data_IF_886535502217
#
_entry.id   IF_886535502217
#
_cell.length_a   1.000
_cell.length_b   1.000
_cell.length_c   1.000
_cell.angle_alpha   90.00
_cell.angle_beta   90.00
_cell.angle_gamma   90.00
#
_symmetry.space_group_name_H-M   'P 1'
#
loop_
_entity.id
_entity.type
_entity.pdbx_description
1 polymer ?
#
# COMPACT_ATOMS: atom_id res chain seq x y z
N UNK A 1 17.26 24.61 16.21
CA UNK A 1 17.04 23.53 15.98
C UNK A 1 15.22 22.90 16.37
N UNK A 2 15.15 24.15 16.93
CA UNK A 2 12.90 23.56 17.33
C UNK A 2 12.15 24.18 16.14
N UNK A 3 12.68 24.52 14.86
CA UNK A 3 11.73 24.98 13.85
C UNK A 3 11.88 24.01 12.75
N UNK A 4 13.06 23.61 12.48
CA UNK A 4 13.25 22.39 11.36
C UNK A 4 12.68 20.70 11.84
N UNK A 5 12.94 20.55 12.62
CA UNK A 5 11.74 18.98 13.48
C UNK A 5 10.72 19.05 12.94
N UNK A 6 9.65 20.83 13.40
CA UNK A 6 8.75 21.08 13.10
C UNK A 6 7.86 21.30 11.79
N UNK A 7 8.82 21.09 11.31
CA UNK A 7 8.49 21.15 9.43
C UNK A 7 9.05 19.97 8.69
N UNK A 8 9.45 18.87 9.93
CA UNK A 8 9.59 17.52 9.02
C UNK A 8 8.11 16.97 9.75
N UNK A 9 7.73 17.04 11.03
CA UNK A 9 6.32 16.23 11.45
C UNK A 9 5.46 16.89 10.98
N UNK A 10 4.96 18.34 10.29
CA UNK A 10 4.40 19.00 9.30
C UNK A 10 4.08 18.06 8.24
N UNK A 11 5.19 17.93 7.07
CA UNK A 11 5.12 17.40 6.15
C UNK A 11 4.98 15.90 6.00
N UNK A 12 5.03 15.14 7.10
CA UNK A 12 4.78 13.80 7.39
C UNK A 12 3.34 13.33 7.60
N UNK A 13 2.52 14.90 8.29
CA UNK A 13 1.44 14.87 8.96
C UNK A 13 0.44 15.23 7.54
N UNK A 14 1.12 15.94 7.03
CA UNK A 14 0.37 16.31 5.42
C UNK A 14 0.26 15.30 4.25
N UNK A 15 1.30 14.90 4.24
CA UNK A 15 1.34 12.80 3.32
C UNK A 15 0.52 11.88 3.73
N UNK A 16 0.47 11.80 5.00
CA UNK A 16 -0.79 11.15 6.01
C UNK A 16 -1.90 11.29 5.81
N UNK A 17 -2.40 12.74 5.84
CA UNK A 17 -3.69 13.21 5.69
C UNK A 17 -3.80 12.17 4.09
N UNK A 18 -3.41 13.07 3.01
CA UNK A 18 -3.16 12.76 1.25
C UNK A 18 -3.89 11.11 1.55
N UNK A 19 -2.85 9.96 2.03
CA UNK A 19 -3.51 8.70 2.49
C UNK A 19 -4.72 8.70 3.06
N UNK A 20 -5.16 9.09 3.48
CA UNK A 20 -6.47 9.29 3.91
C UNK A 20 -7.93 9.64 3.39
N UNK A 21 -7.11 10.92 2.62
CA UNK A 21 -8.29 11.73 1.75
C UNK A 21 -8.31 10.52 0.47
N UNK A 22 -7.92 9.47 0.24
CA UNK A 22 -8.20 8.30 -0.93
C UNK A 22 -9.32 7.89 -0.38
N UNK A 23 -9.73 7.44 0.96
CA UNK A 23 -10.77 6.73 0.96
C UNK A 23 -12.51 7.15 0.59
N UNK A 24 -11.82 8.48 0.32
CA UNK A 24 -13.18 9.61 0.06
C UNK A 24 -13.44 9.59 -1.53
N UNK A 25 -12.72 9.10 -2.19
CA UNK A 25 -12.56 8.76 -4.16
C UNK A 25 -12.85 7.83 -4.14
N UNK A 26 -13.54 7.33 -5.50
CA UNK A 26 -13.15 5.81 -6.01
C UNK A 26 -12.23 6.32 -7.14
N UNK A 27 -12.24 4.88 -7.07
CA UNK A 27 -11.01 4.77 -7.65
C UNK A 27 -11.76 5.34 -9.66
N UNK A 28 -10.41 5.42 -10.57
CA UNK A 28 -10.92 6.21 -12.22
C UNK A 28 -11.67 6.71 -12.11
N UNK A 29 -12.42 7.81 -10.83
CA UNK A 29 -13.18 8.74 -11.13
C UNK A 29 -12.84 10.11 -11.30
N UNK A 30 -13.46 11.09 -12.04
CA UNK A 30 -12.44 12.98 -11.38
C UNK A 30 -12.62 13.03 -10.21
N UNK A 31 -12.91 12.59 -9.56
CA UNK A 31 -12.40 12.70 -7.82
C UNK A 31 -11.44 12.42 -7.47
N UNK A 32 -10.67 11.06 -8.04
CA UNK A 32 -9.65 10.32 -7.81
C UNK A 32 -8.62 11.37 -8.68
N UNK A 33 -9.02 11.73 -9.93
CA UNK A 33 -8.15 12.72 -10.84
C UNK A 33 -8.00 13.97 -10.01
N UNK A 34 -9.16 14.32 -9.78
CA UNK A 34 -8.48 16.16 -8.36
C UNK A 34 -7.57 15.85 -7.43
N UNK A 35 -7.88 14.60 -6.67
CA UNK A 35 -7.62 14.46 -5.33
C UNK A 35 -5.71 13.93 -6.20
N UNK A 36 -5.48 13.86 -7.28
CA UNK A 36 -4.20 13.43 -8.11
C UNK A 36 -3.63 14.92 -8.17
N UNK A 37 -4.37 15.24 -8.84
CA UNK A 37 -4.43 16.73 -9.25
C UNK A 37 -3.51 17.74 -7.97
N UNK A 38 -4.19 17.71 -6.98
CA UNK A 38 -4.47 18.45 -5.46
C UNK A 38 -2.90 18.04 -5.31
N UNK A 39 -2.59 16.73 -5.19
CA UNK A 39 -1.37 16.11 -4.35
C UNK A 39 -0.26 16.40 -5.36
N UNK A 40 -0.44 16.63 -6.87
CA UNK A 40 0.57 16.81 -7.47
C UNK A 40 1.24 18.04 -7.20
N UNK A 41 0.39 19.33 -6.88
CA UNK A 41 0.50 20.58 -6.64
C UNK A 41 0.78 20.44 -4.94
N UNK A 42 0.91 19.73 -4.51
CA UNK A 42 1.74 19.90 -2.87
C UNK A 42 2.77 19.29 -3.00
N UNK A 43 2.79 17.81 -3.99
CA UNK A 43 4.60 17.76 -4.25
C UNK A 43 5.59 18.19 -4.85
N UNK A 44 5.68 18.53 -6.07
CA UNK A 44 6.26 19.30 -7.65
C UNK A 44 7.25 20.47 -7.28
N UNK A 45 6.90 21.18 -6.09
CA UNK A 45 8.49 21.83 -5.83
C UNK A 45 9.70 20.80 -5.26
N UNK A 46 8.78 20.23 -4.22
CA UNK A 46 9.96 19.44 -3.12
C UNK A 46 10.40 18.05 -4.04
N UNK A 47 9.36 17.41 -5.10
CA UNK A 47 10.25 16.33 -6.01
C UNK A 47 11.51 17.16 -6.45
N UNK A 48 11.35 18.58 -7.71
CA UNK A 48 12.10 18.98 -8.44
C UNK A 48 13.37 19.68 -7.36
N UNK A 49 12.83 19.61 -5.84
CA UNK A 49 14.25 20.24 -4.78
C UNK A 49 14.63 19.33 -4.02
N UNK A 50 13.91 17.91 -3.69
CA UNK A 50 14.79 16.97 -3.25
C UNK A 50 15.62 15.84 -4.14
N UNK A 51 15.00 15.61 -5.53
CA UNK A 51 15.39 14.87 -6.56
C UNK A 51 15.20 13.51 -5.90
N UNK A 52 15.41 12.34 -6.70
CA UNK A 52 15.47 10.63 -6.27
C UNK A 52 16.78 10.50 -5.30
N UNK A 53 17.78 11.07 -5.87
CA UNK A 53 19.07 10.71 -5.75
C UNK A 53 19.38 11.78 -4.20
N UNK A 54 20.11 11.06 -3.45
CA UNK A 54 20.73 12.32 -1.85
C UNK A 54 21.44 13.22 -2.65
N UNK A 55 21.78 15.00 -2.20
CA UNK A 55 22.67 15.32 -2.53
C UNK A 55 23.54 15.91 -1.33
N UNK A 56 25.02 16.06 -1.53
CA UNK A 56 25.69 16.72 -0.68
C UNK A 56 25.43 17.48 0.24
N UNK A 57 24.37 18.67 -0.41
CA UNK A 57 23.43 19.57 0.12
C UNK A 57 22.46 19.37 1.08
N UNK A 58 21.94 17.85 1.22
CA UNK A 58 20.78 17.77 1.84
C UNK A 58 20.71 17.66 3.43
N UNK A 59 19.79 18.10 4.19
CA UNK A 59 19.88 18.28 5.51
C UNK A 59 19.87 15.98 6.12
N UNK A 60 19.71 16.10 6.99
CA UNK A 60 18.99 14.93 7.56
C UNK A 60 17.28 14.94 7.28
N UNK A 61 17.15 15.96 7.67
CA UNK A 61 15.37 16.49 7.39
C UNK A 61 14.67 15.71 6.04
N UNK A 62 15.60 16.67 4.88
CA UNK A 62 15.79 15.86 3.54
C UNK A 62 15.60 14.70 3.18
N UNK A 63 16.59 13.64 4.22
CA UNK A 63 16.57 12.27 3.93
C UNK A 63 15.31 12.01 4.18
N UNK A 64 14.59 11.76 5.70
CA UNK A 64 13.27 11.48 6.11
C UNK A 64 12.31 11.87 4.80
N UNK A 65 12.17 13.16 4.21
CA UNK A 65 10.78 13.65 4.09
C UNK A 65 10.45 12.85 2.18
N UNK A 66 12.50 13.13 1.74
CA UNK A 66 12.40 12.39 0.27
C UNK A 66 11.54 11.30 -0.02
N UNK A 67 11.46 10.26 0.81
CA UNK A 67 10.70 8.99 0.28
C UNK A 67 9.33 9.58 0.49
N UNK A 68 8.68 10.11 1.24
CA UNK A 68 7.46 10.69 1.39
C UNK A 68 6.71 11.45 -0.13
N UNK A 69 7.46 12.58 0.03
CA UNK A 69 7.39 13.27 -1.50
C UNK A 69 7.37 12.61 -2.58
N UNK A 70 8.42 11.33 -2.58
CA UNK A 70 8.28 10.57 -4.23
C UNK A 70 7.12 10.06 -3.84
N UNK A 71 6.58 9.36 -2.58
CA UNK A 71 5.74 8.25 -3.15
C UNK A 71 4.55 9.11 -3.25
N UNK A 72 4.21 10.54 -2.28
CA UNK A 72 2.87 11.23 -3.03
C UNK A 72 3.08 12.08 -4.52
N UNK A 73 4.50 11.75 -5.02
CA UNK A 73 3.76 12.41 -6.37
C UNK A 73 4.11 10.98 -7.49
N UNK A 74 4.65 9.74 -7.08
CA UNK A 74 3.76 8.28 -8.01
C UNK A 74 2.91 8.30 -7.24
N UNK A 75 1.92 8.71 -6.79
CA UNK A 75 0.73 8.38 -6.72
C UNK A 75 0.07 9.77 -7.70
N UNK A 76 0.13 10.73 -7.52
CA UNK A 76 -0.68 11.87 -8.30
C UNK A 76 0.01 11.30 -9.62
N UNK A 77 1.16 10.67 -10.16
CA UNK A 77 1.05 10.32 -11.57
C UNK A 77 1.75 11.23 -11.71
N UNK A 78 2.91 11.62 -10.87
CA UNK A 78 3.71 13.21 -11.51
C UNK A 78 4.83 12.49 -12.52
N UNK A 79 4.46 13.07 -14.17
CA UNK A 79 5.80 12.32 -15.17
C UNK A 79 6.18 12.49 -14.76
N UNK A 80 7.72 13.37 -14.34
CA UNK A 80 9.26 13.67 -14.33
C UNK A 80 9.99 12.54 -13.02
N UNK A 81 8.80 12.51 -12.16
CA UNK A 81 8.69 11.55 -10.84
C UNK A 81 8.88 10.13 -11.44
N UNK A 82 8.08 9.96 -12.13
CA UNK A 82 7.64 7.98 -13.21
C UNK A 82 8.45 7.92 -13.67
N UNK A 83 9.82 8.98 -14.62
CA UNK A 83 10.22 8.69 -15.85
C UNK A 83 11.64 8.51 -15.32
N UNK A 84 12.03 10.06 -14.19
CA UNK A 84 13.41 9.37 -13.19
C UNK A 84 12.90 7.99 -12.47
N UNK A 85 12.25 7.63 -12.04
CA UNK A 85 12.25 6.01 -11.04
C UNK A 85 12.33 4.97 -12.59
N UNK A 86 11.75 5.44 -13.87
CA UNK A 86 12.32 3.97 -14.85
C UNK A 86 13.38 4.55 -15.04
N UNK A 87 14.38 5.46 -15.66
CA UNK A 87 15.61 5.61 -15.52
C UNK A 87 16.58 4.59 -14.43
N UNK A 88 16.26 5.02 -13.21
CA UNK A 88 17.28 4.40 -12.19
C UNK A 88 16.79 3.23 -12.36
N UNK A 89 15.77 2.67 -12.49
CA UNK A 89 15.48 0.63 -12.69
C UNK A 89 16.64 0.25 -13.76
N UNK A 90 16.09 0.97 -14.78
CA UNK A 90 17.34 0.71 -16.14
C UNK A 90 18.66 0.88 -16.26
N UNK A 91 18.92 2.05 -15.11
CA UNK A 91 20.28 1.92 -14.92
C UNK A 91 21.08 0.80 -13.80
N UNK A 92 19.79 0.35 -12.91
CA UNK A 92 20.69 -0.38 -12.14
C UNK A 92 19.54 -1.83 -11.96
N UNK A 93 19.15 -2.59 -13.38
CA UNK A 93 18.48 -3.52 -13.09
C UNK A 93 18.86 -4.79 -12.65
N UNK A 94 20.37 -4.42 -13.19
CA UNK A 94 21.10 -5.69 -12.92
C UNK A 94 21.98 -5.57 -11.49
N UNK A 95 21.40 -4.54 -10.72
CA UNK A 95 22.43 -4.28 -9.13
C UNK A 95 21.15 -3.69 -8.26
N UNK A 96 19.64 -3.92 -8.13
CA UNK A 96 19.16 -3.15 -7.55
C UNK A 96 19.50 -3.15 -6.36
N UNK A 97 19.78 -4.56 -5.20
CA UNK A 97 20.39 -4.43 -4.17
C UNK A 97 20.85 -3.25 -3.90
N UNK A 98 21.84 -2.72 -4.67
CA UNK A 98 22.39 -1.87 -4.35
C UNK A 98 21.92 -0.06 -4.58
N UNK A 99 20.80 -0.32 -4.65
CA UNK A 99 20.42 1.02 -4.69
C UNK A 99 19.75 1.18 -2.84
N UNK A 100 19.67 2.76 -2.61
CA UNK A 100 19.48 3.04 -1.48
C UNK A 100 17.96 2.34 -0.78
N UNK A 101 17.70 1.68 0.59
CA UNK A 101 16.63 1.18 1.00
C UNK A 101 15.66 2.02 1.20
N UNK A 102 15.88 3.34 1.01
CA UNK A 102 14.88 4.41 1.10
C UNK A 102 14.01 5.03 -0.36
N UNK A 103 14.65 4.72 -1.42
CA UNK A 103 13.86 4.86 -2.78
C UNK A 103 13.52 3.52 -3.40
N UNK A 104 14.53 2.36 -3.34
CA UNK A 104 14.27 1.05 -3.68
C UNK A 104 12.98 0.95 -3.90
N UNK A 105 11.74 0.52 -2.98
CA UNK A 105 11.20 -0.23 -3.06
C UNK A 105 9.98 0.69 -3.97
N UNK A 106 10.27 2.38 -4.24
CA UNK A 106 9.46 3.19 -4.80
C UNK A 106 9.80 2.92 -6.40
N UNK A 107 10.83 2.93 -6.78
CA UNK A 107 11.32 2.50 -7.71
C UNK A 107 10.89 1.27 -8.24
N UNK A 108 10.89 0.39 -7.84
CA UNK A 108 10.58 -1.12 -8.22
C UNK A 108 9.07 -0.99 -8.02
N UNK A 109 8.33 -0.24 -7.29
CA UNK A 109 6.65 -0.69 -7.50
C UNK A 109 6.25 0.41 -8.22
N UNK A 110 6.94 1.57 -8.91
CA UNK A 110 7.13 2.38 -10.16
C UNK A 110 7.09 1.41 -11.50
N UNK A 111 8.06 0.50 -11.53
CA UNK A 111 8.58 -0.33 -12.68
C UNK A 111 7.29 -1.08 -12.82
N UNK A 112 7.00 -1.93 -11.90
CA UNK A 112 5.36 -3.09 -11.64
C UNK A 112 4.48 -2.84 -12.01
N UNK A 113 4.31 -1.25 -11.68
CA UNK A 113 2.46 -0.49 -11.58
C UNK A 113 2.61 0.09 -13.68
N UNK A 114 4.04 1.03 -14.05
CA UNK A 114 3.41 1.41 -15.04
C UNK A 114 4.54 0.92 -16.25
N UNK A 115 5.69 0.14 -15.99
CA UNK A 115 6.45 -0.37 -17.14
C UNK A 115 6.64 -1.86 -17.18
N UNK A 116 5.41 -2.70 -16.66
CA UNK A 116 5.28 -3.90 -16.06
C UNK A 116 5.25 -4.65 -18.11
N UNK A 117 5.78 -5.78 -17.48
CA UNK A 117 6.33 -6.84 -18.00
C UNK A 117 5.84 -8.32 -17.58
N UNK A 118 5.31 -9.57 -18.14
CA UNK A 118 5.49 -10.77 -17.65
C UNK A 118 7.63 -11.36 -17.16
N UNK A 119 7.83 -11.29 -17.84
CA UNK A 119 9.27 -11.21 -17.55
C UNK A 119 9.87 -10.70 -16.50
N UNK A 120 9.89 -9.27 -16.06
CA UNK A 120 9.88 -8.57 -14.75
C UNK A 120 9.41 -8.56 -13.85
N UNK A 121 7.71 -9.68 -13.65
CA UNK A 121 7.48 -9.84 -12.17
C UNK A 121 7.80 -11.58 -12.34
N UNK A 122 8.35 -11.86 -13.30
CA UNK A 122 8.94 -13.40 -12.48
C UNK A 122 10.46 -13.15 -12.19
N UNK A 123 11.21 -12.37 -13.19
CA UNK A 123 12.62 -12.02 -12.40
C UNK A 123 12.15 -11.25 -11.13
N UNK A 124 11.72 -10.81 -10.70
CA UNK A 124 10.92 -9.98 -8.90
C UNK A 124 11.04 -10.77 -8.40
N UNK A 125 9.72 -11.93 -8.80
CA UNK A 125 9.70 -13.01 -7.64
C UNK A 125 10.49 -14.70 -7.69
N UNK A 126 11.55 -14.67 -8.39
CA UNK A 126 12.52 -15.35 -8.30
C UNK A 126 13.82 -14.52 -7.66
N UNK A 127 13.90 -13.03 -7.72
CA UNK A 127 14.66 -12.22 -6.74
C UNK A 127 13.94 -12.45 -5.10
N UNK A 128 12.69 -12.15 -5.29
CA UNK A 128 12.63 -12.57 -3.41
C UNK A 128 12.52 -13.81 -3.22
N UNK A 129 12.65 -15.01 -4.14
CA UNK A 129 12.72 -16.60 -3.58
C UNK A 129 14.34 -16.72 -2.77
N UNK A 130 14.89 -15.90 -3.54
CA UNK A 130 16.20 -16.09 -3.52
C UNK A 130 17.17 -15.51 -2.62
N UNK A 131 16.65 -14.26 -2.40
CA UNK A 131 17.25 -13.10 -1.02
C UNK A 131 17.29 -13.22 0.31
N UNK A 132 18.07 -13.17 0.55
CA UNK A 132 18.42 -13.22 2.43
C UNK A 132 18.27 -12.00 2.57
N UNK A 133 18.60 -10.72 1.77
CA UNK A 133 18.37 -9.83 2.15
C UNK A 133 16.80 -9.42 2.97
N UNK A 134 16.41 -8.76 3.88
CA UNK A 134 15.21 -8.85 4.50
C UNK A 134 14.22 -7.65 3.77
N UNK A 135 15.19 -6.39 3.96
CA UNK A 135 15.00 -5.18 2.95
C UNK A 135 14.24 -5.12 2.02
N UNK A 136 15.23 -5.53 1.04
CA UNK A 136 15.01 -5.77 -0.59
C UNK A 136 14.14 -7.38 -0.47
N UNK A 137 13.40 -7.96 0.09
CA UNK A 137 12.78 -9.04 0.01
C UNK A 137 11.30 -8.59 0.54
N UNK A 138 11.13 -7.53 1.18
CA UNK A 138 10.18 -6.55 1.70
C UNK A 138 9.98 -5.47 -0.06
N UNK A 139 10.83 -4.66 -0.50
CA UNK A 139 10.81 -4.25 -1.67
C UNK A 139 10.06 -4.75 -2.67
N UNK A 140 10.29 -6.04 -2.79
CA UNK A 140 9.93 -6.62 -4.28
C UNK A 140 8.04 -6.97 -3.82
N UNK A 141 8.07 -7.78 -2.82
CA UNK A 141 6.82 -7.67 -2.20
C UNK A 141 5.89 -6.44 -2.75
N UNK A 142 6.38 -5.00 -1.71
CA UNK A 142 5.38 -4.25 -2.38
C UNK A 142 5.28 -3.92 -3.88
N UNK A 143 6.55 -3.76 -4.28
CA UNK A 143 7.12 -3.83 -5.95
C UNK A 143 5.33 -4.57 -6.69
N UNK A 144 5.53 -6.01 -6.66
CA UNK A 144 4.88 -7.18 -6.69
C UNK A 144 3.04 -6.94 -6.79
N UNK A 145 3.25 -6.63 -5.31
CA UNK A 145 1.40 -6.58 -5.13
C UNK A 145 1.48 -4.74 -5.34
N UNK A 146 1.89 -4.33 -6.07
CA UNK A 146 1.61 -2.84 -6.70
C UNK A 146 0.59 -2.72 -8.27
N UNK A 147 1.04 -4.35 -8.89
CA UNK A 147 0.58 -4.78 -10.44
C UNK A 147 -0.66 -3.93 -10.62
N UNK A 148 -0.88 -4.06 -11.48
CA UNK A 148 -2.13 -3.58 -12.48
C UNK A 148 -2.59 -4.66 -13.67
N UNK A 149 -2.11 -5.73 -13.59
CA UNK A 149 -1.91 -6.99 -13.92
C UNK A 149 -3.27 -7.82 -13.41
N UNK A 150 -4.21 -7.77 -13.78
CA UNK A 150 -5.00 -9.00 -13.10
C UNK A 150 -4.68 -10.06 -12.85
N UNK A 151 -4.23 -10.82 -14.29
CA UNK A 151 -3.68 -12.30 -13.93
C UNK A 151 -1.93 -12.28 -13.11
N UNK A 152 -1.51 -11.67 -12.89
CA UNK A 152 -0.25 -11.28 -11.83
C UNK A 152 -0.87 -11.44 -10.84
N UNK A 153 -2.11 -10.31 -10.15
CA UNK A 153 -2.82 -10.64 -8.97
C UNK A 153 -3.25 -11.98 -8.67
N UNK A 154 -3.98 -12.77 -9.65
CA UNK A 154 -4.42 -14.70 -9.41
C UNK A 154 -3.45 -15.10 -8.91
N UNK A 155 -2.28 -14.93 -9.78
CA UNK A 155 -0.99 -15.55 -9.63
C UNK A 155 -0.25 -15.40 -8.29
N UNK A 156 -0.17 -14.09 -7.77
CA UNK A 156 0.36 -13.94 -6.12
C UNK A 156 -0.89 -14.51 -5.32
N UNK A 157 -1.95 -14.40 -5.55
CA UNK A 157 -2.97 -15.09 -4.30
C UNK A 157 -2.77 -16.60 -4.54
N UNK A 158 -2.32 -17.29 -6.07
CA UNK A 158 -2.40 -18.64 -5.68
C UNK A 158 -1.06 -19.03 -5.09
N UNK A 159 -0.09 -17.89 -4.81
CA UNK A 159 1.22 -18.56 -3.65
C UNK A 159 0.90 -18.50 -2.51
N UNK A 160 -0.12 -17.58 -1.73
CA UNK A 160 -0.31 -17.88 -0.27
C UNK A 160 -0.07 -18.84 0.68
N UNK A 161 -0.42 -20.54 0.04
CA UNK A 161 -0.84 -21.23 0.21
C UNK A 161 0.74 -21.77 0.14
N UNK A 162 1.48 -21.78 -0.90
CA UNK A 162 2.66 -22.07 -0.86
C UNK A 162 3.84 -21.61 -0.53
N UNK A 163 4.12 -22.13 0.94
CA UNK A 163 5.58 -22.01 2.19
C UNK A 163 6.45 -21.67 0.99
N UNK A 164 7.14 -22.61 -0.02
CA UNK A 164 8.03 -22.31 -0.88
C UNK A 164 8.33 -21.20 -1.40
N UNK A 165 7.41 -20.48 -1.78
CA UNK A 165 7.08 -18.68 -2.67
C UNK A 165 6.98 -17.93 -1.40
N UNK A 166 6.03 -17.92 -0.59
CA UNK A 166 5.51 -16.93 0.70
C UNK A 166 5.76 -17.71 1.93
N UNK A 167 6.82 -17.30 2.41
CA UNK A 167 7.01 -17.87 4.13
C UNK A 167 6.02 -17.45 4.77
N UNK A 168 5.67 -17.97 6.17
CA UNK A 168 4.35 -18.14 6.73
C UNK A 168 4.18 -16.82 7.75
N UNK A 169 5.50 -16.70 8.45
CA UNK A 169 5.31 -14.90 8.74
C UNK A 169 5.61 -13.69 7.62
N UNK A 170 5.77 -14.05 6.39
CA UNK A 170 5.28 -12.82 5.16
C UNK A 170 4.17 -12.76 4.47
N UNK A 171 3.56 -13.87 5.12
CA UNK A 171 2.28 -14.09 4.01
C UNK A 171 1.10 -13.13 4.59
N UNK A 172 0.99 -12.41 5.99
CA UNK A 172 -0.05 -11.43 6.56
C UNK A 172 0.33 -10.21 5.39
N UNK A 173 1.71 -10.50 4.99
CA UNK A 173 2.07 -8.36 4.66
C UNK A 173 1.40 -8.67 2.97
N UNK A 174 1.84 -9.80 2.71
CA UNK A 174 1.67 -10.23 1.01
C UNK A 174 -0.14 -10.15 0.99
N UNK A 175 -0.67 -10.46 2.22
CA UNK A 175 -2.14 -10.56 1.48
C UNK A 175 -3.01 -9.11 2.06
N UNK A 176 -2.05 -8.46 3.12
CA UNK A 176 -2.45 -7.22 2.95
C UNK A 176 -2.82 -5.74 1.84
N UNK A 177 -1.23 -6.04 1.74
CA UNK A 177 -0.50 -5.85 0.22
C UNK A 177 -1.91 -6.06 -0.97
N UNK A 178 -2.10 -7.34 -1.48
CA UNK A 178 -2.94 -7.27 -2.20
C UNK A 178 -4.49 -6.97 -2.12
N UNK A 179 -5.02 -7.24 -0.93
CA UNK A 179 -5.54 -6.57 -0.51
C UNK A 179 -6.25 -5.23 -0.35
N UNK A 180 -4.83 -4.70 -0.49
CA UNK A 180 -5.33 -3.19 -0.24
C UNK A 180 -5.03 -2.50 -2.11
N UNK A 181 -5.02 -3.49 -3.20
CA UNK A 181 -4.24 -2.91 -4.43
C UNK A 181 -5.96 -3.39 -5.06
N UNK A 182 -6.80 -2.25 -5.81
CA UNK A 182 -7.84 -2.08 -6.66
C UNK A 182 -8.81 -3.73 -6.69
N UNK A 183 -7.56 -4.35 -7.82
CA UNK A 183 -7.82 -5.03 -8.46
C UNK A 183 -7.95 -6.81 -7.34
N UNK A 184 -7.10 -6.48 -6.20
CA UNK A 184 -6.25 -7.23 -5.67
C UNK A 184 -7.84 -7.85 -4.67
N UNK A 185 -8.72 -6.84 -4.18
CA UNK A 185 -9.14 -6.79 -3.19
C UNK A 185 -10.28 -7.51 -3.05
N UNK A 186 -10.93 -8.29 -4.06
CA UNK A 186 -11.81 -9.05 -4.29
C UNK A 186 -10.91 -10.73 -4.02
N UNK A 187 -9.84 -10.81 -4.91
CA UNK A 187 -9.11 -11.88 -4.71
C UNK A 187 -8.72 -12.36 -3.27
N UNK A 188 -8.01 -11.09 -2.71
CA UNK A 188 -7.60 -11.65 -1.50
C UNK A 188 -8.80 -11.78 -0.60
N UNK A 189 -9.68 -10.74 -0.77
CA UNK A 189 -11.06 -11.06 -0.04
C UNK A 189 -11.79 -12.38 0.56
N UNK A 190 -11.92 -12.96 -1.43
CA UNK A 190 -12.31 -13.99 -1.71
C UNK A 190 -11.53 -15.28 -0.67
N UNK A 191 -10.46 -15.43 -0.82
CA UNK A 191 -9.37 -16.31 -0.91
C UNK A 191 -9.33 -16.59 0.98
N UNK A 192 -9.26 -15.65 1.80
CA UNK A 192 -9.67 -15.42 3.24
C UNK A 192 -10.43 -16.29 3.79
N UNK A 193 -11.08 -15.88 2.98
CA UNK A 193 -13.14 -15.92 3.50
C UNK A 193 -13.04 -18.11 3.27
N UNK A 194 -12.53 -18.23 2.36
CA UNK A 194 -12.30 -19.73 1.34
C UNK A 194 -11.36 -20.37 2.33
N UNK A 195 -10.37 -20.15 2.66
CA UNK A 195 -9.11 -20.74 3.47
C UNK A 195 -8.87 -20.28 4.81
N UNK A 196 -10.32 -19.51 5.42
CA UNK A 196 -10.13 -19.56 7.07
C UNK A 196 -9.49 -20.62 8.14
N UNK A 197 -10.11 -21.75 7.79
CA UNK A 197 -9.41 -22.67 8.24
C UNK A 197 -8.25 -23.60 8.45
N UNK A 198 -7.47 -23.11 6.88
CA UNK A 198 -6.55 -23.67 6.40
C UNK A 198 -5.13 -22.55 7.69
N UNK A 199 -5.70 -21.29 7.10
CA UNK A 199 -5.53 -20.01 7.76
C UNK A 199 -5.18 -20.24 9.45
N UNK A 200 -6.01 -20.74 10.08
CA UNK A 200 -6.09 -20.99 11.49
C UNK A 200 -5.42 -22.54 11.64
N UNK A 201 -5.48 -23.06 10.96
CA UNK A 201 -4.88 -24.89 11.10
C UNK A 201 -3.55 -24.74 11.37
N UNK A 202 -2.71 -23.54 10.64
CA UNK A 202 -1.17 -22.74 10.54
C UNK A 202 -0.27 -22.09 10.89
N UNK A 203 -1.21 -20.89 11.54
CA UNK A 203 -1.09 -19.74 12.98
C UNK A 203 -1.95 -19.84 13.65
N UNK A 204 -2.85 -20.36 13.73
CA UNK A 204 -4.54 -20.78 14.62
C UNK A 204 -3.21 -20.92 16.42
N UNK A 205 -3.60 -20.17 17.37
CA UNK A 205 -3.15 -19.99 18.72
C UNK A 205 -1.92 -18.82 18.73
N UNK A 206 -1.51 -18.79 17.52
CA UNK A 206 -0.53 -17.36 17.60
C UNK A 206 -0.97 -16.01 17.49
N UNK A 207 -0.47 -14.88 18.52
CA UNK A 207 -1.23 -13.64 18.49
C UNK A 207 -1.12 -13.03 16.92
N UNK A 208 -0.30 -13.81 16.11
CA UNK A 208 -0.44 -13.29 14.48
C UNK A 208 -1.85 -13.82 14.11
N UNK A 209 -2.57 -14.51 14.08
CA UNK A 209 -3.64 -14.90 13.82
C UNK A 209 -4.80 -14.49 13.76
N UNK A 210 -5.04 -13.33 14.71
CA UNK A 210 -5.62 -12.39 14.89
C UNK A 210 -5.64 -11.04 14.16
N UNK A 211 -4.35 -10.91 14.04
CA UNK A 211 -3.80 -9.41 13.17
C UNK A 211 -4.54 -9.80 11.71
N UNK A 212 -5.17 -11.05 11.23
CA UNK A 212 -5.38 -11.22 10.01
C UNK A 212 -6.98 -10.01 10.11
N UNK A 213 -7.78 -10.71 11.04
CA UNK A 213 -9.04 -9.92 11.15
C UNK A 213 -8.42 -8.40 11.06
N UNK A 214 -7.48 -7.71 12.03
CA UNK A 214 -7.15 -6.15 11.64
C UNK A 214 -6.96 -5.37 10.12
N UNK A 215 -5.83 -6.29 9.57
CA UNK A 215 -5.46 -6.10 8.71
C UNK A 215 -5.96 -6.18 7.47
N UNK A 216 -7.66 -7.05 7.81
CA UNK A 216 -8.70 -6.79 6.72
C UNK A 216 -9.48 -5.93 7.06
N UNK A 217 -9.91 -5.40 8.00
CA UNK A 217 -10.79 -4.18 8.52
C UNK A 217 -9.82 -3.04 8.32
N UNK A 218 -8.55 -2.79 7.78
CA UNK A 218 -8.10 -1.88 8.01
C UNK A 218 -8.33 -1.41 6.21
N UNK A 219 -8.22 -2.70 5.06
CA UNK A 219 -8.16 -2.29 4.29
C UNK A 219 -9.82 -1.98 3.72
N UNK A 220 -10.81 -2.59 4.44
CA UNK A 220 -12.24 -2.36 3.87
C UNK A 220 -12.96 -1.16 4.60
N UNK A 221 -13.59 -0.75 3.39
CA UNK A 221 -14.11 0.98 3.79
C UNK A 221 -15.49 1.08 2.93
N UNK A 222 -16.14 0.34 2.70
CA UNK A 222 -17.40 0.36 1.67
C UNK A 222 -18.28 -0.10 2.66
N UNK A 223 -19.74 0.14 2.35
CA UNK A 223 -21.00 -0.81 3.18
C UNK A 223 -20.92 -1.99 2.94
N UNK A 224 -20.70 -1.72 1.49
CA UNK A 224 -21.08 -3.90 1.01
C UNK A 224 -20.04 -4.42 1.72
N UNK A 225 -18.64 -4.40 2.01
CA UNK A 225 -17.53 -4.65 2.45
C UNK A 225 -17.64 -4.91 3.92
N UNK A 226 -18.09 -3.66 4.65
CA UNK A 226 -18.59 -4.28 6.00
C UNK A 226 -19.69 -5.22 6.15
N UNK A 227 -21.20 -5.25 5.41
CA UNK A 227 -22.07 -6.31 5.33
C UNK A 227 -21.17 -7.62 5.36
N UNK A 228 -20.36 -7.48 4.26
CA UNK A 228 -19.80 -9.06 3.99
C UNK A 228 -18.82 -9.48 5.22
N UNK A 229 -17.87 -8.72 5.93
CA UNK A 229 -16.73 -8.45 7.13
C UNK A 229 -18.42 -9.14 7.91
N UNK A 230 -19.09 -8.45 8.44
CA UNK A 230 -20.06 -8.79 9.72
C UNK A 230 -20.11 -10.39 9.24
N UNK A 231 -21.07 -10.80 8.08
CA UNK A 231 -21.54 -11.90 7.47
C UNK A 231 -20.88 -12.92 8.07
N UNK A 232 -19.47 -12.61 7.92
CA UNK A 232 -18.06 -13.57 7.67
C UNK A 232 -17.82 -13.79 9.37
N UNK A 233 -17.70 -12.66 10.01
CA UNK A 233 -16.80 -12.86 11.14
C UNK A 233 -17.70 -12.76 12.64
N UNK A 234 -18.96 -12.30 12.34
CA UNK A 234 -19.94 -13.12 13.59
C UNK A 234 -20.47 -14.62 13.98
N UNK A 235 -20.26 -15.18 13.22
CA UNK A 235 -20.58 -16.86 13.35
C UNK A 235 -19.09 -17.26 14.37
N UNK A 236 -17.86 -16.37 13.98
CA UNK A 236 -17.19 -16.92 15.01
C UNK A 236 -16.74 -15.91 16.06
N UNK A 237 -17.94 -15.13 16.61
CA UNK A 237 -17.61 -14.36 17.98
C UNK A 237 -17.38 -15.07 18.97
N UNK A 238 -18.18 -16.08 19.41
CA UNK A 238 -17.25 -17.06 20.21
C UNK A 238 -16.26 -18.08 20.23
N UNK A 239 -15.11 -17.56 19.23
CA UNK A 239 -14.15 -18.60 18.89
C UNK A 239 -13.04 -18.09 20.00
N UNK A 240 -12.84 -18.70 21.20
CA UNK A 240 -12.06 -18.03 21.67
C UNK A 240 -10.51 -17.58 21.52
N UNK A 241 -9.86 -15.97 21.89
CA UNK A 241 -9.04 -15.54 20.94
C UNK A 241 -9.50 -14.56 20.14
N UNK A 242 -10.58 -14.58 19.51
CA UNK A 242 -11.38 -13.73 18.44
C UNK A 242 -12.26 -13.08 18.53
N UNK A 243 -12.63 -13.14 19.34
CA UNK A 243 -14.19 -12.08 19.93
C UNK A 243 -13.80 -10.78 20.11
N UNK A 244 -13.22 -10.12 21.00
CA UNK A 244 -12.10 -9.02 21.06
C UNK A 244 -12.24 -8.53 19.59
N UNK A 245 -11.15 -8.87 18.92
CA UNK A 245 -10.88 -7.93 17.64
C UNK A 245 -11.55 -7.83 16.68
N UNK A 246 -13.07 -9.22 16.58
CA UNK A 246 -13.68 -9.17 15.59
C UNK A 246 -14.51 -7.72 16.20
N UNK A 247 -15.32 -7.31 17.63
CA UNK A 247 -15.81 -6.57 17.71
C UNK A 247 -15.26 -5.01 17.58
N UNK A 248 -14.04 -5.24 17.92
CA UNK A 248 -13.43 -4.03 17.71
C UNK A 248 -12.97 -3.40 16.32
N UNK A 249 -12.90 -4.60 15.46
CA UNK A 249 -12.44 -3.94 14.37
C UNK A 249 -14.10 -3.87 12.97
N UNK A 250 -14.99 -4.69 13.66
CA UNK A 250 -15.92 -4.39 13.43
C UNK A 250 -16.63 -3.21 13.11
N UNK A 251 -16.32 -2.00 14.29
CA UNK A 251 -16.63 -0.94 14.65
C UNK A 251 -15.44 -0.27 14.00
N UNK A 252 -14.80 -0.22 14.02
CA UNK A 252 -13.46 0.43 12.88
C UNK A 252 -13.95 0.57 11.56
N UNK A 253 -14.26 -0.42 10.99
CA UNK A 253 -15.17 -0.22 9.36
C UNK A 253 -16.31 0.64 9.65
N UNK A 254 -17.32 -0.14 10.51
CA UNK A 254 -18.93 1.52 10.96
C UNK A 254 -18.30 2.56 10.52
N UNK A 255 -17.18 3.01 11.82
CA UNK A 255 -16.94 4.10 12.08
C UNK A 255 -16.34 5.14 10.55
N UNK A 256 -15.64 4.27 10.17
CA UNK A 256 -14.76 4.54 8.82
C UNK A 256 -16.33 4.91 7.74
N UNK A 257 -17.16 3.74 7.40
CA UNK A 257 -17.84 3.67 6.28
C UNK A 257 -18.81 4.72 6.81
N UNK A 258 -19.32 5.35 8.06
CA UNK A 258 -20.12 6.50 8.24
C UNK A 258 -19.59 7.66 8.08
N UNK A 259 -18.15 7.94 8.32
CA UNK A 259 -17.41 9.15 8.14
C UNK A 259 -17.40 9.44 6.68
N UNK A 260 -16.88 8.26 5.44
CA UNK A 260 -16.85 8.73 4.24
C UNK A 260 -18.29 8.91 3.81
N UNK A 261 -19.46 8.05 4.22
CA UNK A 261 -20.81 8.71 3.28
C UNK A 261 -21.17 10.14 4.21
N UNK A 262 -20.52 10.63 5.13
CA UNK A 262 -20.82 11.79 5.72
C UNK A 262 -20.31 13.01 4.95
N UNK A 263 -19.12 12.36 4.96
CA UNK A 263 -18.06 13.70 4.63
C UNK A 263 -17.50 13.58 3.14
N UNK A 264 -17.70 12.32 2.26
CA UNK A 264 -17.60 12.39 0.75
C UNK A 264 -18.03 13.76 -0.02
N UNK A 265 -18.83 14.19 0.01
CA UNK A 265 -19.21 15.62 -0.96
C UNK A 265 -18.47 16.86 -0.26
N UNK A 266 -18.21 17.17 0.50
CA UNK A 266 -17.45 17.78 1.51
C UNK A 266 -16.07 18.04 1.07
N UNK A 267 -15.47 16.63 1.29
CA UNK A 267 -14.30 16.52 0.80
C UNK A 267 -13.72 16.83 -0.90
N UNK A 268 -14.92 16.23 -1.47
CA UNK A 268 -13.88 16.25 -2.96
C UNK A 268 -14.43 17.44 -3.42
N UNK A 269 -15.86 18.33 -2.47
CA UNK A 269 -15.45 19.66 -3.15
C UNK A 269 -14.78 20.65 -2.50
N UNK A 270 -14.52 20.33 -1.79
CA UNK A 270 -12.43 21.48 -1.17
C UNK A 270 -11.97 21.06 -1.77
N UNK A 271 -11.40 19.81 -2.04
CA UNK A 271 -10.12 19.52 -3.25
C UNK A 271 -10.78 20.33 -4.31
N UNK A 272 -11.83 20.05 -4.95
CA UNK A 272 -11.94 20.88 -6.54
C UNK A 272 -12.23 22.21 -6.55
N UNK A 273 -12.67 23.10 -5.71
CA UNK A 273 -12.25 24.60 -5.01
C UNK A 273 -10.85 25.03 -4.85
N UNK A 274 -9.77 24.26 -4.47
CA UNK A 274 -8.39 24.68 -3.96
C UNK A 274 -8.15 24.54 -5.97
N UNK A 275 -8.22 23.84 -6.36
CA UNK A 275 -7.84 23.67 -7.89
C UNK A 275 -8.15 24.30 -8.91
N UNK A 276 -9.22 25.26 -8.52
CA UNK A 276 -9.70 26.48 -9.58
C UNK A 276 -9.13 27.29 -9.06
#
# INVERSE_FOLDING_TARGET
KSSAASDVYKRQTLYSIVNNLKFFVTPDSTDETNLKKFVNTLSADQVQRLSWLPKDIDSNDDQLVRPLVLNAALYAENPSAKSEAHEIFTQNQDKLLSLSSDIRALVLQNEVKNYNSSQLFESLLEDYRKTSDSSYKQDILFALTSTKDADQIQQIVSYFEDADTIKPQDLRTWYFRTLSNNLGEQAAWDWIRNEWQWLEDRVGGDMEFTSYITVTARALHTESRLVEFKKFFEPKLNTPGLTREIIMDTKVIESRVAMIERERDHVNAAISNILD
#
